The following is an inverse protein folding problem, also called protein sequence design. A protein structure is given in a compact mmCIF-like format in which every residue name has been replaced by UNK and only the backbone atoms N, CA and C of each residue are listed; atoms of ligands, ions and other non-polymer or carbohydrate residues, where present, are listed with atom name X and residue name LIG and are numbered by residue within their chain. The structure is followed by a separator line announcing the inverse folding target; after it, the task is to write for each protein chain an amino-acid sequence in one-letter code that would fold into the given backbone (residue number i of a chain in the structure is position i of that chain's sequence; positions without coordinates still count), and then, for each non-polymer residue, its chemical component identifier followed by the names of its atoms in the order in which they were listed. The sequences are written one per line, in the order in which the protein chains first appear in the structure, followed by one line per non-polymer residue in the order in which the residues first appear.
data_IF_120402393539
#
_entry.id   IF_120402393539
#
_cell.length_a   1.000
_cell.length_b   1.000
_cell.length_c   1.000
_cell.angle_alpha   90.00
_cell.angle_beta   90.00
_cell.angle_gamma   90.00
#
_symmetry.space_group_name_H-M   'P 1'
#
loop_
_entity.id
_entity.type
_entity.pdbx_description
1 polymer ?
#
# COMPACT_ATOMS: atom_id res chain seq x y z
N UNK A 1 16.00 -7.62 20.54
CA UNK A 1 17.09 -8.66 20.64
C UNK A 1 18.56 -8.04 20.04
N UNK A 2 19.51 -7.88 19.90
CA UNK A 2 20.70 -7.48 19.19
C UNK A 2 21.21 -8.78 19.08
N UNK A 3 21.12 -8.55 17.44
CA UNK A 3 21.67 -9.88 16.64
C UNK A 3 22.26 -9.40 15.29
N UNK A 4 23.12 -10.32 14.54
CA UNK A 4 23.75 -10.42 13.38
C UNK A 4 22.76 -9.81 12.31
N UNK A 5 22.64 -9.04 10.95
CA UNK A 5 22.20 -8.83 10.20
C UNK A 5 22.79 -9.41 8.92
N UNK A 6 22.35 -9.56 7.84
CA UNK A 6 22.93 -9.90 6.64
C UNK A 6 22.00 -8.92 5.56
N UNK A 7 23.13 -7.80 5.38
CA UNK A 7 22.00 -6.74 3.93
C UNK A 7 23.10 -7.43 2.73
N UNK A 8 22.59 -7.74 1.76
CA UNK A 8 22.62 -8.33 0.51
C UNK A 8 22.72 -6.48 -0.69
N UNK A 9 23.77 -6.75 -1.09
CA UNK A 9 23.43 -5.23 -2.21
C UNK A 9 24.09 -6.04 -3.71
N UNK A 10 23.26 -6.16 -4.62
CA UNK A 10 23.78 -6.01 -6.05
C UNK A 10 24.34 -4.53 -6.75
N UNK A 11 24.96 -4.51 -7.09
CA UNK A 11 25.56 -3.27 -8.45
C UNK A 11 25.45 -4.32 -9.75
N UNK A 12 24.66 -3.82 -10.83
CA UNK A 12 24.23 -4.40 -11.79
C UNK A 12 25.25 -3.54 -12.63
N UNK A 13 26.23 -3.65 -13.78
CA UNK A 13 27.26 -3.06 -14.37
C UNK A 13 26.52 -2.27 -15.66
N UNK A 14 26.39 -1.07 -15.96
CA UNK A 14 25.45 -1.14 -16.94
C UNK A 14 26.44 -1.37 -18.21
N UNK A 15 27.81 -0.96 -18.08
CA UNK A 15 28.68 -0.55 -19.38
C UNK A 15 28.82 -2.13 -20.29
N UNK A 16 28.58 -3.34 -19.86
CA UNK A 16 28.52 -4.46 -20.82
C UNK A 16 27.35 -5.27 -20.38
N UNK A 17 26.56 -5.23 -21.25
CA UNK A 17 25.05 -6.19 -21.81
C UNK A 17 25.81 -7.94 -21.47
N UNK A 18 25.67 -8.44 -20.58
CA UNK A 18 25.78 -9.89 -19.72
C UNK A 18 26.48 -10.00 -18.95
N UNK A 19 27.17 -9.41 -18.67
CA UNK A 19 27.72 -10.01 -17.29
C UNK A 19 27.06 -10.29 -16.18
N UNK A 20 27.94 -11.42 -15.05
CA UNK A 20 26.99 -11.81 -13.84
C UNK A 20 26.99 -10.61 -12.88
N UNK A 21 25.80 -10.83 -12.44
CA UNK A 21 25.73 -9.71 -11.62
C UNK A 21 26.41 -9.92 -10.35
N UNK A 22 27.63 -9.13 -9.48
CA UNK A 22 28.31 -9.06 -8.46
C UNK A 22 27.53 -8.42 -7.42
N UNK A 23 27.01 -9.98 -6.64
CA UNK A 23 26.24 -9.99 -5.30
C UNK A 23 27.11 -9.70 -3.80
N UNK A 24 27.64 -8.82 -3.55
CA UNK A 24 27.86 -8.27 -2.34
C UNK A 24 27.16 -8.79 -1.18
N UNK A 25 27.60 -9.17 0.03
CA UNK A 25 27.19 -9.11 1.24
C UNK A 25 27.87 -8.36 2.52
N UNK A 26 26.98 -8.07 3.31
CA UNK A 26 27.58 -7.32 4.50
C UNK A 26 26.44 -7.54 5.60
N UNK A 27 27.81 -7.44 6.94
CA UNK A 27 27.36 -7.94 8.16
C UNK A 27 26.82 -6.71 9.12
N UNK A 28 26.19 -6.82 9.77
CA UNK A 28 26.33 -6.04 10.67
C UNK A 28 25.25 -6.46 12.40
N UNK A 29 25.16 -5.13 13.67
CA UNK A 29 24.52 -5.30 14.37
C UNK A 29 23.64 -4.70 14.15
N UNK A 30 22.21 -5.32 14.33
CA UNK A 30 20.89 -4.51 14.68
C UNK A 30 20.22 -4.84 15.61
N UNK A 31 19.23 -4.36 16.32
CA UNK A 31 17.91 -4.60 17.41
C UNK A 31 16.85 -5.35 16.05
N UNK A 32 16.43 -6.34 16.12
CA UNK A 32 15.30 -6.64 15.92
C UNK A 32 14.43 -7.53 16.88
N UNK A 33 13.31 -7.27 16.34
CA UNK A 33 11.98 -7.56 17.25
C UNK A 33 11.51 -9.00 16.93
N UNK A 34 12.27 -9.23 16.13
CA UNK A 34 12.17 -11.34 15.34
C UNK A 34 13.38 -11.63 15.68
N UNK A 35 13.79 -13.20 15.58
CA UNK A 35 14.69 -13.53 15.25
C UNK A 35 15.26 -13.77 13.93
N UNK A 36 16.28 -13.35 13.45
CA UNK A 36 16.99 -13.68 12.17
C UNK A 36 17.95 -15.17 12.37
N UNK A 37 17.10 -16.08 11.59
CA UNK A 37 18.05 -17.30 11.07
C UNK A 37 19.43 -17.11 10.50
N UNK A 38 20.29 -17.32 11.62
CA UNK A 38 21.44 -17.00 11.12
C UNK A 38 22.37 -18.15 10.20
N UNK A 39 21.81 -19.38 10.06
CA UNK A 39 21.45 -20.39 8.96
C UNK A 39 21.52 -20.01 8.07
N UNK A 40 20.81 -19.09 7.43
CA UNK A 40 20.44 -19.03 6.03
C UNK A 40 21.35 -18.06 5.38
N UNK A 41 22.55 -17.32 6.43
CA UNK A 41 23.39 -16.40 6.47
C UNK A 41 24.49 -17.27 4.96
N UNK A 42 25.14 -16.47 4.18
CA UNK A 42 25.96 -16.59 3.00
C UNK A 42 27.03 -17.00 3.68
N UNK A 43 27.33 -16.59 5.05
CA UNK A 43 28.58 -16.76 5.89
C UNK A 43 28.36 -16.79 6.87
N UNK A 44 27.95 -17.97 7.45
CA UNK A 44 27.09 -18.05 8.98
C UNK A 44 28.61 -18.27 10.13
N UNK A 45 29.24 -18.77 9.36
CA UNK A 45 30.63 -18.53 10.81
C UNK A 45 31.11 -17.44 11.10
N UNK A 46 31.18 -17.55 12.34
CA UNK A 46 31.12 -15.87 13.08
C UNK A 46 30.38 -14.98 13.45
N UNK A 47 28.98 -15.53 12.40
CA UNK A 47 27.55 -14.55 12.93
C UNK A 47 26.45 -15.51 13.22
N UNK A 48 26.46 -16.22 14.40
CA UNK A 48 25.75 -16.90 14.94
C UNK A 48 24.66 -16.06 15.54
N UNK A 49 23.36 -16.08 15.61
CA UNK A 49 22.38 -15.79 16.38
C UNK A 49 21.87 -16.87 17.18
N UNK A 50 20.99 -16.43 18.36
CA UNK A 50 20.49 -17.40 18.96
C UNK A 50 19.17 -17.67 18.49
N UNK A 51 18.39 -18.90 18.63
CA UNK A 51 17.43 -19.30 17.93
C UNK A 51 15.70 -19.15 18.85
N UNK A 52 16.14 -18.69 19.33
CA UNK A 52 14.51 -17.42 20.48
C UNK A 52 15.22 -16.37 20.94
N UNK A 53 13.48 -15.68 20.95
CA UNK A 53 13.68 -14.45 21.49
C UNK A 53 13.17 -14.77 23.31
N UNK A 54 14.11 -14.72 24.27
CA UNK A 54 13.25 -14.83 25.81
C UNK A 54 11.55 -13.96 25.72
N UNK A 55 11.78 -12.51 25.57
CA UNK A 55 10.87 -11.61 25.88
C UNK A 55 10.04 -11.48 24.40
N UNK A 56 9.08 -12.37 24.02
CA UNK A 56 8.46 -11.82 22.33
C UNK A 56 7.58 -10.54 22.90
N UNK A 57 7.92 -10.19 21.56
CA UNK A 57 6.55 -8.73 21.62
C UNK A 57 5.29 -9.42 21.78
N UNK A 58 4.56 -8.91 22.63
CA UNK A 58 3.00 -9.19 22.82
C UNK A 58 1.97 -7.92 22.78
N UNK A 59 1.03 -8.26 22.13
CA UNK A 59 0.07 -6.81 22.25
C UNK A 59 -1.23 -7.57 23.68
N UNK A 60 -1.46 -6.60 24.21
CA UNK A 60 -1.89 -6.43 25.77
C UNK A 60 -3.30 -5.65 25.20
N UNK A 61 -4.69 -6.46 24.95
CA UNK A 61 -5.64 -5.53 24.76
C UNK A 61 -6.77 -5.23 25.98
N UNK A 62 -6.82 -4.21 26.38
CA UNK A 62 -7.50 -3.80 28.11
C UNK A 62 -8.95 -4.68 27.78
N UNK A 63 -9.14 -5.45 28.88
CA UNK A 63 -10.76 -6.52 29.02
C UNK A 63 -12.22 -5.54 28.79
N UNK A 64 -12.23 -4.25 29.56
CA UNK A 64 -12.77 -3.32 29.62
C UNK A 64 -12.01 -2.19 29.23
N UNK A 65 -13.17 -1.23 27.93
CA UNK A 65 -12.27 0.02 27.54
C UNK A 65 -14.09 0.77 27.60
N UNK A 66 -13.97 1.89 28.15
CA UNK A 66 -15.30 2.74 28.12
C UNK A 66 -15.17 4.20 27.03
N UNK A 67 -15.94 4.75 26.12
CA UNK A 67 -16.11 6.06 25.55
C UNK A 67 -17.38 6.64 26.10
N UNK A 68 -17.01 7.46 27.09
CA UNK A 68 -18.24 8.19 28.46
C UNK A 68 -19.03 7.20 29.20
N UNK A 69 -20.22 6.90 28.65
CA UNK A 69 -21.26 6.20 29.25
C UNK A 69 -21.15 4.46 28.45
N UNK A 70 -20.34 4.30 27.17
CA UNK A 70 -20.37 3.78 26.28
C UNK A 70 -18.78 2.39 26.06
N UNK A 71 -19.55 0.93 26.68
CA UNK A 71 -18.55 -0.03 26.42
C UNK A 71 -17.99 -0.08 25.12
N UNK A 72 -16.90 -0.30 24.70
CA UNK A 72 -16.40 -0.70 23.24
C UNK A 72 -15.97 -2.01 23.35
N UNK A 73 -17.04 -2.87 22.39
CA UNK A 73 -16.50 -4.09 21.70
C UNK A 73 -15.14 -4.21 21.02
N UNK A 74 -14.75 -5.48 21.02
CA UNK A 74 -13.53 -5.87 21.05
C UNK A 74 -13.29 -5.36 19.13
N UNK A 75 -14.34 -5.62 18.46
CA UNK A 75 -14.09 -4.76 16.95
C UNK A 75 -13.77 -3.80 17.39
N UNK A 76 -13.79 -2.68 17.92
CA UNK A 76 -13.49 -1.29 18.60
C UNK A 76 -11.99 -0.82 18.78
N UNK A 77 -11.86 -1.95 19.78
CA UNK A 77 -10.37 -1.88 20.46
C UNK A 77 -9.44 -1.96 19.43
N UNK A 78 -10.08 -3.27 18.27
CA UNK A 78 -8.66 -3.76 17.09
C UNK A 78 -8.54 -2.69 16.55
N UNK A 79 -9.13 -1.14 16.68
CA UNK A 79 -9.32 -0.67 15.33
C UNK A 79 -7.92 0.66 15.96
N UNK A 80 -7.93 0.26 17.22
CA UNK A 80 -6.37 1.08 17.90
C UNK A 80 -5.25 0.57 17.60
N UNK A 81 -4.70 0.91 16.23
CA UNK A 81 -3.69 0.61 15.94
C UNK A 81 -2.58 1.76 15.51
N UNK A 82 -2.68 2.80 15.76
CA UNK A 82 -1.98 3.42 16.20
C UNK A 82 -0.81 3.39 17.40
N UNK A 83 0.24 3.19 17.50
CA UNK A 83 0.90 2.83 18.46
C UNK A 83 1.70 3.82 18.93
N UNK A 84 1.93 4.79 20.08
CA UNK A 84 2.49 5.64 20.52
C UNK A 84 3.81 4.87 21.97
N UNK A 85 4.76 5.25 21.58
CA UNK A 85 6.07 5.06 22.54
C UNK A 85 5.96 5.62 23.64
N UNK A 86 6.20 5.06 24.83
CA UNK A 86 5.41 5.69 26.38
C UNK A 86 7.51 5.70 27.10
N UNK A 87 7.72 6.11 27.66
CA UNK A 87 9.13 5.75 28.29
C UNK A 87 8.50 4.98 29.54
N UNK A 88 9.11 3.89 30.04
CA UNK A 88 9.41 3.41 31.16
C UNK A 88 9.85 4.79 32.34
N UNK A 89 8.65 4.90 33.41
CA UNK A 89 8.82 5.85 34.73
C UNK A 89 9.54 5.13 36.05
N UNK A 90 9.19 3.33 36.00
CA UNK A 90 9.52 2.86 37.06
C UNK A 90 10.77 1.92 36.86
N UNK A 91 11.90 2.27 38.23
CA UNK A 91 12.50 1.77 37.79
C UNK A 91 12.85 0.18 38.87
N UNK A 92 13.07 -0.60 37.48
CA UNK A 92 12.80 -1.90 37.50
C UNK A 92 13.37 -2.50 38.84
N UNK A 93 13.31 -3.87 39.63
CA UNK A 93 13.83 -4.25 40.45
C UNK A 93 14.61 -5.48 40.24
N UNK A 94 15.94 -4.98 40.44
CA UNK A 94 17.06 -5.75 40.29
C UNK A 94 18.22 -5.04 38.98
N UNK A 95 19.67 -5.71 39.90
CA UNK A 95 20.69 -5.27 39.10
C UNK A 95 20.70 -5.48 37.15
N UNK A 96 19.78 -6.82 37.16
CA UNK A 96 19.77 -7.57 35.22
C UNK A 96 19.61 -6.06 34.29
N UNK A 97 18.40 -5.30 34.92
CA UNK A 97 17.80 -5.00 34.15
C UNK A 97 17.47 -3.27 34.27
N UNK A 98 18.35 -2.64 33.20
CA UNK A 98 18.96 -0.97 32.89
C UNK A 98 17.54 -0.31 32.54
N UNK A 99 17.42 0.44 33.29
CA UNK A 99 16.53 2.17 32.29
C UNK A 99 17.48 3.15 32.34
N UNK A 100 17.23 2.67 30.65
CA UNK A 100 18.10 4.20 30.02
C UNK A 100 16.93 5.12 28.49
N UNK A 101 17.21 6.18 28.41
CA UNK A 101 15.94 6.86 27.56
C UNK A 101 15.18 6.54 27.63
N UNK A 102 13.77 6.02 28.76
CA UNK A 102 12.83 5.67 28.90
C UNK A 102 12.23 4.11 27.88
N UNK A 103 13.60 3.09 28.13
CA UNK A 103 13.52 1.60 27.22
C UNK A 103 14.09 0.81 28.51
N UNK A 104 13.56 -0.55 28.77
CA UNK A 104 14.56 -1.17 29.77
C UNK A 104 15.37 -2.15 28.85
N UNK A 105 16.71 -2.59 29.37
CA UNK A 105 17.40 -3.20 28.50
C UNK A 105 18.01 -4.02 29.45
N UNK A 106 18.22 -5.62 29.04
CA UNK A 106 18.62 -6.68 29.41
C UNK A 106 20.16 -6.56 28.91
N UNK A 107 21.16 -6.42 29.68
CA UNK A 107 22.61 -6.43 29.06
C UNK A 107 23.25 -6.14 30.12
N UNK A 108 24.29 -6.77 29.75
CA UNK A 108 25.85 -6.11 30.88
C UNK A 108 26.71 -4.80 30.46
N UNK A 109 26.45 -4.23 29.09
CA UNK A 109 26.67 -2.93 28.76
C UNK A 109 25.63 -2.23 27.89
N UNK A 110 25.14 -0.90 28.48
CA UNK A 110 24.14 -0.64 27.06
C UNK A 110 24.94 0.13 26.03
N UNK A 111 25.92 0.97 26.00
CA UNK A 111 27.17 0.92 24.79
C UNK A 111 27.48 0.11 24.40
N UNK A 112 27.75 -0.88 24.70
CA UNK A 112 28.88 -1.88 23.98
C UNK A 112 27.78 -3.49 24.26
N UNK A 113 26.17 -3.68 23.59
CA UNK A 113 25.15 -4.49 24.22
C UNK A 113 26.18 -5.88 23.07
N UNK A 114 26.16 -7.33 23.54
CA UNK A 114 26.38 -8.66 23.29
C UNK A 114 25.19 -9.21 22.64
N UNK A 115 25.58 -10.27 21.77
CA UNK A 115 24.26 -10.71 20.67
C UNK A 115 23.82 -11.70 21.80
N UNK A 116 22.12 -11.27 21.55
CA UNK A 116 21.23 -11.91 22.13
C UNK A 116 21.00 -10.82 23.29
N UNK A 117 21.20 -9.97 23.89
CA UNK A 117 20.86 -8.82 24.66
C UNK A 117 19.94 -8.19 24.29
N UNK A 118 18.81 -7.76 25.20
CA UNK A 118 17.68 -7.31 25.12
C UNK A 118 17.53 -5.87 25.06
N UNK A 119 16.34 -5.16 24.51
CA UNK A 119 15.75 -4.25 24.65
C UNK A 119 14.90 -4.08 24.47
N UNK A 120 13.97 -3.27 25.36
CA UNK A 120 12.64 -3.40 25.56
C UNK A 120 11.92 -1.66 25.58
N UNK A 121 10.85 -1.47 24.69
CA UNK A 121 10.30 -0.50 24.95
C UNK A 121 9.01 -0.38 24.57
N UNK A 122 7.61 -0.10 25.34
CA UNK A 122 6.54 0.19 25.46
C UNK A 122 5.89 1.16 24.29
N UNK A 123 4.80 0.35 24.33
CA UNK A 123 4.08 1.49 23.17
C UNK A 123 2.40 1.16 23.76
N UNK A 124 1.78 1.94 23.50
CA UNK A 124 0.54 1.99 23.88
C UNK A 124 -0.45 2.70 22.37
N UNK A 125 -1.70 2.51 22.82
CA UNK A 125 -3.11 2.75 21.28
C UNK A 125 -4.27 3.12 22.25
N UNK A 126 -4.92 4.16 22.58
CA UNK A 126 -5.92 4.55 23.03
C UNK A 126 -5.60 4.83 24.68
N UNK A 127 -5.11 5.94 24.87
CA UNK A 127 -4.86 6.04 26.03
C UNK A 127 -6.30 6.30 26.79
N UNK A 128 -6.11 6.06 28.10
CA UNK A 128 -7.96 6.60 28.81
C UNK A 128 -7.53 8.16 29.15
N UNK A 129 -8.75 8.84 29.07
CA UNK A 129 -8.63 10.35 28.83
C UNK A 129 -8.45 10.57 27.39
N UNK A 130 -8.13 9.97 26.81
CA UNK A 130 -7.94 10.58 25.22
C UNK A 130 -9.11 10.77 24.40
N UNK A 131 -8.95 11.66 23.75
CA UNK A 131 -10.53 12.39 23.01
C UNK A 131 -10.48 11.18 21.52
N UNK A 132 -11.53 10.71 21.61
CA UNK A 132 -11.66 9.57 20.53
C UNK A 132 -13.45 9.76 20.16
N UNK A 133 -13.70 9.84 18.58
CA UNK A 133 -15.03 10.17 18.09
C UNK A 133 -14.95 8.53 17.34
N UNK A 134 -15.95 7.87 17.37
CA UNK A 134 -16.58 6.20 16.64
C UNK A 134 -17.66 6.90 16.28
N UNK A 135 -17.76 5.78 15.31
CA UNK A 135 -19.13 5.79 14.33
C UNK A 135 -19.35 4.14 14.65
N UNK A 136 -20.09 4.20 15.02
CA UNK A 136 -21.05 2.15 15.12
C UNK A 136 -22.36 2.77 15.67
N UNK A 137 -22.84 1.00 15.54
CA UNK A 137 -23.88 0.53 16.13
C UNK A 137 -24.22 0.61 17.61
N UNK A 138 -25.31 1.49 18.45
CA UNK A 138 -25.33 1.13 19.60
C UNK A 138 -26.32 0.29 19.65
N UNK A 139 -25.92 -0.50 20.78
CA UNK A 139 -26.73 -2.08 21.43
C UNK A 139 -26.72 -1.74 22.95
N UNK A 140 -27.83 -1.66 23.39
CA UNK A 140 -27.93 -1.16 25.10
C UNK A 140 -26.97 -0.29 25.33
N UNK A 141 -25.85 -0.69 26.34
CA UNK A 141 -24.71 -0.01 26.80
C UNK A 141 -23.40 -0.15 25.32
N UNK A 142 -23.16 -1.01 24.94
CA UNK A 142 -22.30 -1.38 24.14
C UNK A 142 -22.54 -0.85 22.27
N UNK A 143 -21.28 -0.47 22.22
CA UNK A 143 -20.89 -0.13 20.96
C UNK A 143 -20.12 -1.33 20.05
N UNK A 144 -20.88 -1.00 18.77
CA UNK A 144 -21.08 -2.81 17.92
C UNK A 144 -20.22 -2.04 16.60
N UNK A 145 -19.99 -2.91 15.67
CA UNK A 145 -19.70 -2.49 14.40
C UNK A 145 -21.38 -2.68 13.66
N UNK A 146 -21.54 -1.78 12.97
CA UNK A 146 -22.74 -1.27 11.82
C UNK A 146 -23.16 -2.04 10.95
N UNK A 147 -23.87 -3.44 10.96
CA UNK A 147 -23.95 -3.91 9.24
C UNK A 147 -25.32 -3.17 8.48
N UNK A 148 -24.46 -3.00 7.38
CA UNK A 148 -25.06 -1.82 6.19
C UNK A 148 -25.92 -2.60 5.64
N UNK A 149 -26.72 -2.59 4.92
CA UNK A 149 -27.73 -3.17 3.94
C UNK A 149 -26.73 -3.81 2.32
N UNK A 150 -25.74 -3.18 2.58
CA UNK A 150 -24.99 -3.57 1.56
C UNK A 150 -24.32 -5.61 2.37
N UNK A 151 -24.27 -5.88 3.39
CA UNK A 151 -23.47 -6.72 4.10
C UNK A 151 -21.93 -6.32 4.20
N UNK A 152 -21.60 -5.11 4.39
CA UNK A 152 -20.56 -4.27 5.22
C UNK A 152 -20.38 -3.83 6.38
N UNK A 153 -19.75 -3.90 7.06
CA UNK A 153 -19.11 -3.61 8.73
C UNK A 153 -19.02 -1.83 8.61
N UNK A 154 -19.74 -1.55 8.54
CA UNK A 154 -19.71 0.36 8.91
C UNK A 154 -19.28 0.55 10.79
N UNK A 155 -18.08 0.47 11.21
CA UNK A 155 -17.06 0.89 11.98
C UNK A 155 -15.96 1.78 11.53
N UNK A 156 -15.96 3.15 12.34
CA UNK A 156 -15.01 4.26 11.95
C UNK A 156 -14.21 4.69 13.31
N UNK A 157 -13.26 4.74 13.58
CA UNK A 157 -12.76 4.66 14.78
C UNK A 157 -11.63 5.92 14.43
N UNK A 158 -11.97 7.44 14.85
CA UNK A 158 -10.97 8.38 14.65
C UNK A 158 -10.60 9.03 16.29
N UNK A 159 -8.75 9.14 16.59
CA UNK A 159 -8.44 9.83 17.31
C UNK A 159 -8.42 11.41 17.18
N UNK A 160 -9.11 12.24 18.58
CA UNK A 160 -9.82 13.19 18.66
C UNK A 160 -11.09 13.79 18.32
N UNK A 161 -11.34 14.56 18.63
CA UNK A 161 -12.93 15.14 18.05
C UNK A 161 -13.08 15.45 17.06
N UNK A 162 -14.12 14.85 16.62
CA UNK A 162 -14.13 14.76 14.88
C UNK A 162 -15.89 15.16 14.77
N UNK A 163 -16.40 15.61 13.32
CA UNK A 163 -17.14 15.64 13.52
C UNK A 163 -17.97 14.55 12.85
N UNK A 164 -19.14 13.81 13.07
CA UNK A 164 -19.53 13.12 12.06
C UNK A 164 -19.60 13.37 10.60
N UNK A 165 -19.61 14.75 9.97
CA UNK A 165 -19.68 14.96 8.39
C UNK A 165 -17.67 14.79 8.55
N UNK A 166 -16.98 15.40 8.94
CA UNK A 166 -15.59 14.93 8.87
C UNK A 166 -15.58 13.48 8.93
N UNK A 167 -15.55 12.56 9.35
CA UNK A 167 -15.55 11.23 9.44
C UNK A 167 -15.94 10.97 8.44
N UNK A 168 -17.10 11.12 7.77
CA UNK A 168 -17.39 10.39 6.59
C UNK A 168 -16.78 11.06 5.52
N UNK A 169 -16.62 12.15 5.09
CA UNK A 169 -15.97 13.10 4.40
C UNK A 169 -14.54 12.74 4.53
N UNK A 170 -13.54 11.56 5.12
CA UNK A 170 -12.12 11.55 5.65
C UNK A 170 -12.31 10.05 4.88
N UNK A 171 -13.47 9.39 5.40
CA UNK A 171 -13.55 7.62 4.94
C UNK A 171 -14.08 8.10 2.93
N UNK A 172 -14.63 9.21 2.53
CA UNK A 172 -14.95 9.42 1.42
C UNK A 172 -13.86 9.48 0.50
N UNK A 173 -13.12 10.38 0.90
CA UNK A 173 -11.88 10.83 0.61
C UNK A 173 -10.57 9.95 0.33
N UNK A 174 -11.08 8.93 1.30
CA UNK A 174 -9.70 7.85 0.89
C UNK A 174 -9.72 7.00 0.32
N UNK A 175 -11.51 6.66 0.48
CA UNK A 175 -11.79 5.86 -0.39
C UNK A 175 -11.65 5.84 -2.30
N UNK A 176 -11.96 7.27 -2.30
CA UNK A 176 -12.17 8.23 -3.70
C UNK A 176 -10.52 8.30 -4.31
N UNK A 177 -9.55 8.23 -3.34
CA UNK A 177 -7.76 8.27 -3.56
C UNK A 177 -7.56 6.82 -4.14
N UNK A 178 -7.30 6.04 -3.02
CA UNK A 178 -7.43 4.65 -3.63
C UNK A 178 -7.74 4.06 -4.84
N UNK A 179 -9.37 4.25 -5.09
CA UNK A 179 -10.12 3.97 -6.58
C UNK A 179 -9.30 4.87 -7.24
N UNK A 180 -8.99 5.94 -7.19
CA UNK A 180 -8.26 6.51 -8.53
C UNK A 180 -6.80 6.49 -8.88
N UNK A 181 -6.18 5.75 -7.39
CA UNK A 181 -4.86 5.76 -7.70
C UNK A 181 -4.35 3.82 -8.20
N UNK A 182 -5.48 3.41 -8.04
CA UNK A 182 -5.61 1.46 -8.36
C UNK A 182 -5.98 2.05 -9.80
N UNK A 183 -6.77 3.08 -10.31
CA UNK A 183 -7.18 3.29 -11.40
C UNK A 183 -6.05 3.42 -12.78
N UNK A 184 -5.37 4.36 -12.20
CA UNK A 184 -3.98 5.27 -12.44
C UNK A 184 -3.24 4.11 -13.04
N UNK A 185 -2.61 3.35 -11.56
CA UNK A 185 -1.46 2.05 -11.53
C UNK A 185 -2.17 1.24 -12.49
N UNK A 186 -3.26 0.94 -12.70
CA UNK A 186 -3.97 0.04 -13.59
C UNK A 186 -3.53 0.11 -14.50
N UNK A 187 -3.87 1.76 -15.17
CA UNK A 187 -4.13 2.13 -16.91
C UNK A 187 -2.28 1.84 -17.00
N UNK A 188 -1.62 2.67 -15.96
CA UNK A 188 -0.39 3.07 -16.55
C UNK A 188 0.43 1.11 -16.89
N UNK A 189 0.46 0.44 -15.95
CA UNK A 189 0.32 -1.19 -15.90
C UNK A 189 0.72 -1.77 -17.20
N UNK A 190 -1.06 -1.21 -17.63
CA UNK A 190 -1.61 -2.21 -19.46
C UNK A 190 -0.51 -1.10 -20.37
N UNK A 191 -0.52 0.26 -20.31
CA UNK A 191 0.51 1.51 -20.83
C UNK A 191 1.53 0.62 -21.01
N UNK A 192 2.42 0.26 -20.23
CA UNK A 192 3.66 -0.34 -19.93
C UNK A 192 3.31 -1.70 -20.60
N UNK A 193 2.17 -2.61 -20.81
CA UNK A 193 2.44 -4.42 -21.42
C UNK A 193 1.90 -3.77 -23.01
N UNK A 194 1.49 -2.96 -23.36
CA UNK A 194 1.08 -1.98 -24.90
C UNK A 194 2.79 -1.38 -25.37
N UNK A 195 3.62 -1.13 -24.79
CA UNK A 195 4.60 -0.53 -25.25
C UNK A 195 5.60 -2.31 -25.42
N UNK A 196 5.62 -2.69 -24.47
CA UNK A 196 6.47 -3.98 -24.24
C UNK A 196 5.91 -4.76 -25.94
N UNK A 197 5.05 -5.31 -26.26
CA UNK A 197 4.66 -5.82 -27.33
C UNK A 197 4.90 -4.86 -28.41
N UNK A 198 4.24 -3.85 -28.50
CA UNK A 198 4.63 -2.67 -29.28
C UNK A 198 6.08 -2.54 -30.30
N UNK A 199 7.51 -2.40 -29.10
CA UNK A 199 8.81 -2.90 -29.02
C UNK A 199 8.76 -4.18 -29.79
N UNK A 200 8.46 -5.17 -29.52
CA UNK A 200 8.44 -6.19 -30.20
C UNK A 200 7.68 -6.19 -31.96
N UNK A 201 6.77 -5.37 -32.30
CA UNK A 201 6.44 -5.40 -33.39
C UNK A 201 6.54 -4.07 -34.39
N UNK A 202 7.39 -3.42 -33.88
CA UNK A 202 8.31 -2.24 -34.43
C UNK A 202 7.01 -1.38 -34.79
N UNK A 203 6.13 -0.86 -33.95
CA UNK A 203 4.95 -0.01 -34.67
C UNK A 203 5.10 0.85 -33.00
N UNK A 204 4.97 2.47 -34.02
CA UNK A 204 4.46 4.04 -33.19
C UNK A 204 4.11 3.96 -31.72
N UNK A 205 4.96 4.08 -30.88
CA UNK A 205 4.93 4.48 -29.90
C UNK A 205 3.70 5.64 -28.69
N UNK A 206 3.04 6.39 -30.00
CA UNK A 206 1.71 7.33 -29.80
C UNK A 206 0.58 6.53 -29.70
N UNK A 207 0.28 5.65 -30.43
CA UNK A 207 -0.65 4.71 -30.61
C UNK A 207 -0.87 3.83 -29.27
N UNK A 208 -0.01 3.56 -28.55
CA UNK A 208 0.08 2.66 -27.83
C UNK A 208 -0.61 3.63 -26.71
N UNK A 209 -0.37 4.73 -26.38
CA UNK A 209 -0.91 5.69 -24.96
C UNK A 209 -2.56 5.69 -25.80
N UNK A 210 -2.74 5.93 -26.66
CA UNK A 210 -4.22 6.16 -27.01
C UNK A 210 -5.13 4.38 -27.19
N UNK A 211 -4.60 3.70 -26.99
CA UNK A 211 -4.92 2.11 -27.10
C UNK A 211 -4.82 1.70 -26.03
N UNK A 212 -4.02 1.98 -25.12
CA UNK A 212 -4.07 1.78 -23.66
C UNK A 212 -5.07 2.37 -22.82
N UNK A 213 -5.11 3.87 -23.02
CA UNK A 213 -6.41 4.45 -22.70
C UNK A 213 -7.36 4.16 -22.88
N UNK A 214 -7.85 4.08 -24.34
CA UNK A 214 -9.23 3.11 -24.76
C UNK A 214 -9.96 1.98 -24.10
N UNK A 215 -8.92 1.27 -23.96
CA UNK A 215 -8.94 -0.03 -23.36
C UNK A 215 -9.44 -0.11 -21.86
N UNK A 216 -8.33 0.71 -21.28
CA UNK A 216 -8.59 1.19 -19.70
C UNK A 216 -10.13 1.74 -19.63
N UNK A 217 -10.24 2.43 -20.78
CA UNK A 217 -11.89 3.10 -20.31
C UNK A 217 -13.10 2.34 -20.85
N UNK A 218 -12.37 1.02 -21.32
CA UNK A 218 -13.71 0.35 -21.95
C UNK A 218 -13.70 -0.56 -20.30
N UNK A 219 -12.68 -1.10 -19.77
CA UNK A 219 -12.85 -1.93 -18.63
C UNK A 219 -13.34 -1.39 -17.54
N UNK A 220 -13.07 0.23 -17.10
CA UNK A 220 -13.97 1.03 -16.09
C UNK A 220 -15.39 1.12 -16.68
N UNK A 221 -15.57 1.57 -18.09
CA UNK A 221 -17.00 1.72 -18.42
C UNK A 221 -17.90 0.52 -18.12
N UNK A 222 -17.14 -0.55 -18.68
CA UNK A 222 -17.70 -1.79 -18.33
C UNK A 222 -18.28 -2.75 -17.08
N UNK A 223 -17.42 -2.01 -15.66
CA UNK A 223 -17.30 -2.18 -14.57
C UNK A 223 -18.48 -1.31 -13.96
N UNK A 224 -18.98 -0.32 -14.74
CA UNK A 224 -19.91 0.78 -13.56
C UNK A 224 -21.19 0.53 -14.50
N UNK A 225 -21.57 -0.65 -16.04
CA UNK A 225 -22.40 -0.63 -16.32
C UNK A 225 -23.27 -1.18 -15.50
N UNK A 226 -23.02 -1.84 -14.51
CA UNK A 226 -23.75 -2.67 -13.14
C UNK A 226 -24.55 -1.24 -12.31
N UNK A 227 -23.70 -0.64 -11.82
CA UNK A 227 -24.20 0.27 -10.51
C UNK A 227 -24.29 1.50 -11.50
N UNK A 228 -23.65 2.04 -12.32
CA UNK A 228 -24.31 3.27 -12.70
C UNK A 228 -24.52 3.52 -14.50
N UNK A 229 -25.79 3.07 -14.73
CA UNK A 229 -25.58 2.71 -16.35
C UNK A 229 -25.15 3.95 -17.00
N UNK A 230 -26.13 4.77 -16.44
CA UNK A 230 -25.70 6.60 -17.62
C UNK A 230 -24.31 6.55 -18.01
N UNK A 231 -23.23 6.80 -16.53
CA UNK A 231 -22.20 7.09 -16.64
C UNK A 231 -21.28 6.19 -17.67
N UNK A 232 -21.72 4.77 -17.27
CA UNK A 232 -21.00 3.75 -18.23
C UNK A 232 -20.88 3.93 -19.39
N UNK A 233 -22.15 4.66 -20.11
CA UNK A 233 -22.47 4.67 -21.49
C UNK A 233 -21.12 6.02 -22.06
N UNK A 234 -21.66 6.88 -21.16
CA UNK A 234 -20.59 7.85 -21.41
C UNK A 234 -19.28 7.56 -21.55
N UNK A 235 -18.51 7.35 -20.87
CA UNK A 235 -17.57 6.43 -20.37
C UNK A 235 -17.27 5.54 -21.75
N UNK A 236 -17.63 4.82 -22.84
CA UNK A 236 -18.11 3.89 -23.38
C UNK A 236 -17.69 4.79 -24.76
N UNK A 237 -18.18 5.72 -24.85
CA UNK A 237 -18.47 6.06 -26.00
C UNK A 237 -17.60 7.30 -26.18
N UNK A 238 -17.19 7.43 -25.56
CA UNK A 238 -15.80 8.68 -25.33
C UNK A 238 -14.56 7.81 -25.55
N UNK A 239 -14.53 5.83 -25.19
CA UNK A 239 -13.46 4.82 -25.33
C UNK A 239 -13.61 4.63 -26.96
N UNK A 240 -14.59 4.90 -27.28
CA UNK A 240 -14.84 4.80 -28.75
C UNK A 240 -14.44 5.46 -29.80
N UNK A 241 -14.11 6.61 -29.49
CA UNK A 241 -14.05 8.43 -30.26
C UNK A 241 -12.83 8.31 -31.12
N UNK A 242 -11.54 7.47 -30.77
CA UNK A 242 -10.52 7.40 -31.57
C UNK A 242 -10.34 6.67 -32.25
N UNK A 243 -11.25 5.33 -32.29
CA UNK A 243 -11.90 4.00 -33.03
C UNK A 243 -12.61 4.81 -34.32
N UNK A 244 -13.55 5.45 -34.04
CA UNK A 244 -14.52 5.83 -35.09
C UNK A 244 -13.69 6.95 -36.12
N UNK A 245 -12.80 7.90 -35.05
CA UNK A 245 -12.23 8.91 -36.02
C UNK A 245 -10.95 8.20 -36.87
N UNK A 246 -9.93 7.22 -36.26
CA UNK A 246 -9.34 6.14 -37.26
C UNK A 246 -10.48 5.67 -38.46
N UNK A 247 -11.29 5.11 -38.34
CA UNK A 247 -12.68 4.47 -39.11
C UNK A 247 -12.95 5.97 -40.29
N UNK A 248 -13.35 7.18 -40.00
CA UNK A 248 -13.82 8.04 -40.42
C UNK A 248 -12.67 8.78 -41.72
N UNK A 249 -11.29 8.36 -41.08
CA UNK A 249 -10.32 8.83 -41.95
C UNK A 249 -10.01 8.21 -42.91
N UNK A 250 -10.09 6.56 -43.09
CA UNK A 250 -10.05 5.78 -43.78
C UNK A 250 -11.33 5.50 -45.03
N UNK A 251 -12.31 6.07 -44.70
CA UNK A 251 -13.75 5.90 -45.69
C UNK A 251 -13.10 6.25 -47.03
N UNK A 252 -13.36 5.42 -47.91
CA UNK A 252 -12.56 6.21 -49.33
C UNK A 252 -14.01 6.80 -50.05
N UNK A 253 -13.35 8.06 -50.21
CA UNK A 253 -14.73 8.79 -51.17
C UNK A 253 -14.57 8.25 -52.21
N UNK A 254 -15.59 7.46 -52.67
CA UNK A 254 -16.49 6.66 -53.70
C UNK A 254 -17.13 8.00 -54.73
N UNK A 255 -16.52 7.77 -55.54
CA UNK A 255 -16.64 8.28 -56.83
C UNK A 255 -16.75 10.35 -57.57
N UNK A 256 -16.35 10.51 -57.92
CA UNK A 256 -16.55 10.88 -59.37
C UNK A 256 -15.57 10.79 -61.05
N UNK A 257 -16.53 9.66 -61.91
CA UNK A 257 -15.54 9.69 -62.46
C UNK A 257 -16.86 10.51 -63.40
N UNK A 258 -15.49 11.73 -64.65
CA UNK A 258 -16.33 11.95 -65.76
C UNK A 258 -14.64 11.96 -66.75
N UNK A 259 -14.47 11.64 -67.77
CA UNK A 259 -13.44 11.83 -69.12
C UNK A 259 -13.62 13.78 -69.66
N UNK A 260 -12.92 13.87 -70.24
CA UNK A 260 -12.87 13.72 -71.52
C UNK A 260 -11.10 14.40 -71.95
N UNK A 261 -11.23 13.93 -73.24
CA UNK A 261 -10.20 14.35 -74.15
C UNK A 261 -10.26 15.69 -74.41
N UNK A 262 -9.31 15.68 -75.14
CA UNK A 262 -9.02 17.50 -75.46
C UNK A 262 -7.05 17.41 -76.20
N UNK A 263 -7.12 16.75 -77.39
CA UNK A 263 -5.54 16.92 -78.11
C UNK A 263 -6.09 18.47 -78.81
N UNK A 264 -5.02 19.50 -78.84
CA UNK A 264 -4.87 20.30 -79.73
C UNK A 264 -3.16 20.47 -79.93
N UNK A 265 -2.87 20.14 -81.17
CA UNK A 265 -1.82 20.57 -82.15
C UNK A 265 -1.73 22.07 -82.46
N UNK A 266 -0.34 22.64 -82.44
CA UNK A 266 0.01 23.86 -83.56
C UNK A 266 1.43 23.59 -84.18
N UNK A 267 1.52 24.16 -84.96
CA UNK A 267 0.93 25.71 -85.96
C UNK A 267 0.29 24.79 -87.27
#
# INVERSE_FOLDING_TARGET
MYQWIEEESSIRSEETPGMPTDTSYSYSYAWRDKVVDSSSFNIPWGHSNPTSIPVPPIIQVAETGKLGAYYMSPAIKERFTEFVSFSGDEQPEGDDIKLHGGMYYITRDIYNPDIGDLRIQFYFAGRAGEVVSIIGQQIGETLHPYLTSNGRELLIVHVGKRTVEEMFSSEHAQNRFLTWSLRLGGWFLMFIGLACVSNIVNSLGSANLTLSMSTSLIIIGGAWAIYRPGLALLILIVAALPFIRAAAKHSPTEGSSRRANGYRGSP
#
